data_IF_437846639101
#
_entry.id   IF_437846639101
#
_cell.length_a   1.000
_cell.length_b   1.000
_cell.length_c   1.000
_cell.angle_alpha   90.00
_cell.angle_beta   90.00
_cell.angle_gamma   90.00
#
_symmetry.space_group_name_H-M   'P 1'
#
loop_
_entity.id
_entity.type
_entity.pdbx_description
1 polymer ?
#
# COMPACT_ATOMS: atom_id res chain seq x y z
N UNK A 1 31.25 -10.31 25.15
CA UNK A 1 32.07 -10.40 24.17
C UNK A 1 31.04 -10.53 23.06
N UNK A 2 30.69 -9.75 22.25
CA UNK A 2 29.86 -9.73 21.05
C UNK A 2 31.24 -10.76 20.08
N UNK A 3 30.61 -11.66 19.66
CA UNK A 3 31.12 -12.61 18.84
C UNK A 3 31.45 -12.21 17.25
N UNK A 4 33.07 -12.15 17.24
CA UNK A 4 33.46 -11.54 16.13
C UNK A 4 32.80 -11.87 14.60
N UNK A 5 31.32 -13.15 14.58
CA UNK A 5 31.13 -13.59 13.30
C UNK A 5 29.75 -12.26 13.51
N UNK A 6 29.01 -11.94 14.88
CA UNK A 6 27.95 -11.27 14.72
C UNK A 6 28.40 -9.84 13.89
N UNK A 7 29.71 -9.68 14.37
CA UNK A 7 30.37 -8.06 13.76
C UNK A 7 30.62 -8.21 12.32
N UNK A 8 30.83 -9.53 11.45
CA UNK A 8 31.33 -9.44 10.00
C UNK A 8 29.98 -9.80 9.79
N UNK A 9 29.10 -10.52 10.32
CA UNK A 9 27.56 -10.20 9.85
C UNK A 9 27.10 -8.48 9.80
N UNK A 10 26.64 -7.64 10.98
CA UNK A 10 26.24 -6.96 10.39
C UNK A 10 26.79 -5.74 9.62
N UNK A 11 28.46 -6.13 9.50
CA UNK A 11 29.11 -5.47 8.42
C UNK A 11 29.11 -5.67 6.95
N UNK A 12 28.71 -6.85 6.97
CA UNK A 12 28.04 -7.31 5.12
C UNK A 12 26.51 -6.51 5.29
N UNK A 13 25.51 -6.57 6.25
CA UNK A 13 24.62 -6.21 5.67
C UNK A 13 24.54 -4.29 5.75
N UNK A 14 25.56 -3.83 6.43
CA UNK A 14 25.37 -2.58 6.06
C UNK A 14 26.54 -2.33 4.95
N UNK A 15 27.42 -3.06 4.33
CA UNK A 15 27.99 -2.37 3.18
C UNK A 15 26.71 -3.21 1.90
N UNK A 16 25.95 -4.10 2.28
CA UNK A 16 25.08 -4.64 1.45
C UNK A 16 23.92 -4.18 1.37
N UNK A 17 23.14 -2.77 2.30
CA UNK A 17 22.64 -1.87 2.22
C UNK A 17 22.86 -0.40 1.93
N UNK A 18 23.61 -0.32 2.21
CA UNK A 18 24.72 0.90 1.58
C UNK A 18 25.14 0.60 -0.02
N UNK A 19 25.24 0.05 -0.33
CA UNK A 19 25.31 -0.86 -2.30
C UNK A 19 24.43 -0.67 -3.16
N UNK A 20 23.06 -0.92 -2.20
CA UNK A 20 21.55 -0.93 -2.75
C UNK A 20 21.49 0.64 -2.69
N UNK A 21 21.69 1.52 -1.65
CA UNK A 21 21.60 2.89 -1.68
C UNK A 21 22.60 3.38 -2.74
N UNK A 22 23.60 3.45 -3.00
CA UNK A 22 25.01 3.32 -4.21
C UNK A 22 24.39 3.34 -5.32
N UNK A 23 23.57 2.09 -5.65
CA UNK A 23 23.38 1.61 -6.58
C UNK A 23 22.67 2.34 -7.17
N UNK A 24 21.04 2.74 -6.33
CA UNK A 24 20.00 3.22 -6.62
C UNK A 24 20.26 5.21 -7.06
N UNK A 25 21.38 5.65 -6.98
CA UNK A 25 21.73 6.83 -7.73
C UNK A 25 22.37 6.54 -8.75
N UNK A 26 22.43 5.43 -9.23
CA UNK A 26 22.95 5.51 -11.14
C UNK A 26 21.91 4.72 -11.69
N UNK A 27 20.51 4.40 -11.31
CA UNK A 27 19.38 4.26 -12.21
C UNK A 27 19.42 5.37 -13.56
N UNK A 28 19.48 4.96 -14.77
CA UNK A 28 19.14 5.48 -16.17
C UNK A 28 17.88 6.71 -15.52
N UNK A 29 17.90 7.71 -15.18
CA UNK A 29 16.63 8.67 -15.08
C UNK A 29 16.55 8.66 -16.85
N UNK A 30 15.24 7.89 -17.29
CA UNK A 30 14.63 8.20 -18.55
C UNK A 30 13.14 7.94 -19.04
N UNK A 31 12.45 8.85 -19.30
CA UNK A 31 11.29 9.23 -19.62
C UNK A 31 10.54 8.69 -20.80
N UNK A 32 9.96 7.18 -20.83
CA UNK A 32 9.58 7.06 -22.21
C UNK A 32 7.95 7.33 -22.19
N UNK A 33 7.20 7.83 -22.73
CA UNK A 33 5.54 8.03 -22.65
C UNK A 33 4.85 7.17 -23.27
N UNK A 34 5.46 6.02 -24.04
CA UNK A 34 5.33 4.85 -24.81
C UNK A 34 4.98 3.63 -23.44
N UNK A 35 5.68 3.56 -22.57
CA UNK A 35 5.76 2.97 -21.31
C UNK A 35 4.62 3.04 -20.34
N UNK A 36 3.58 4.30 -20.59
CA UNK A 36 2.71 4.45 -19.78
C UNK A 36 1.48 3.38 -20.13
N UNK A 37 1.47 3.28 -21.11
CA UNK A 37 0.01 2.45 -21.70
C UNK A 37 0.35 0.56 -21.15
N UNK A 38 -1.16 0.57 -20.67
CA UNK A 38 -1.62 -0.45 -20.15
C UNK A 38 -0.96 -0.44 -18.88
N UNK A 39 -0.64 0.31 -17.85
CA UNK A 39 -0.11 0.29 -16.56
C UNK A 39 -1.26 0.96 -15.69
N UNK A 40 -1.27 -0.03 -14.64
CA UNK A 40 -2.30 0.51 -13.75
C UNK A 40 -1.78 1.79 -12.97
N UNK A 41 -2.28 2.62 -12.93
CA UNK A 41 -2.20 4.19 -11.82
C UNK A 41 -3.05 4.28 -10.57
N UNK A 42 -2.28 3.84 -9.43
CA UNK A 42 -2.81 3.89 -8.10
C UNK A 42 -2.51 4.81 -7.16
N UNK A 43 -3.57 6.04 -6.87
CA UNK A 43 -3.28 7.20 -6.13
C UNK A 43 -3.28 6.75 -4.30
N UNK A 44 -2.02 6.73 -3.91
CA UNK A 44 -1.44 6.35 -2.63
C UNK A 44 -1.85 7.52 -1.91
N UNK A 45 -2.98 6.64 -0.95
CA UNK A 45 -3.66 7.00 0.61
C UNK A 45 -4.55 7.74 -0.27
N UNK A 46 -5.29 7.82 -1.44
CA UNK A 46 -6.19 9.03 -2.33
C UNK A 46 -5.63 10.11 -2.81
N UNK A 47 -4.17 10.02 -3.32
CA UNK A 47 -3.02 10.63 -3.99
C UNK A 47 -2.58 12.25 -2.92
N UNK A 48 -2.09 11.53 -1.95
CA UNK A 48 -1.26 11.95 -1.11
C UNK A 48 -0.43 13.46 -0.98
N UNK A 49 -0.25 13.41 -2.18
CA UNK A 49 0.41 15.06 -2.96
C UNK A 49 -0.26 16.02 -3.31
N UNK A 50 -2.04 15.78 -3.46
CA UNK A 50 -2.93 16.26 -3.98
C UNK A 50 -3.47 16.83 -2.79
N UNK A 51 -3.71 16.37 -1.91
CA UNK A 51 -4.39 16.14 -0.74
C UNK A 51 -4.34 15.87 0.65
N UNK A 52 -4.80 15.78 2.07
CA UNK A 52 -4.50 15.46 2.82
C UNK A 52 -4.78 13.38 2.68
N UNK A 53 -3.75 13.08 3.16
CA UNK A 53 -3.33 11.45 3.46
C UNK A 53 -4.61 10.99 3.48
N UNK A 54 -5.43 9.88 2.93
CA UNK A 54 -6.28 8.61 3.60
C UNK A 54 -7.69 9.47 3.99
N UNK A 55 -7.67 10.75 3.56
CA UNK A 55 -8.85 11.63 3.86
C UNK A 55 -9.86 11.29 2.64
N UNK A 56 -11.47 11.46 3.13
CA UNK A 56 -12.71 11.48 1.70
C UNK A 56 -12.50 12.41 0.79
N UNK A 57 -11.83 13.75 0.89
CA UNK A 57 -11.67 14.34 -0.03
C UNK A 57 -10.53 14.26 -0.76
N UNK A 58 -9.71 13.90 -0.29
CA UNK A 58 -8.40 13.04 -0.74
C UNK A 58 -8.49 11.89 -1.70
N UNK A 59 -9.32 11.38 -1.11
CA UNK A 59 -9.83 10.21 -2.39
C UNK A 59 -10.28 10.05 -3.31
N UNK A 60 -11.98 11.37 -3.07
CA UNK A 60 -12.17 11.67 -4.40
C UNK A 60 -11.67 12.64 -5.65
N UNK A 61 -10.19 13.24 -4.54
CA UNK A 61 -9.67 13.91 -5.96
C UNK A 61 -8.39 12.95 -7.23
N UNK A 62 -8.29 11.89 -5.88
CA UNK A 62 -7.99 10.80 -7.02
C UNK A 62 -8.67 10.02 -7.98
N UNK A 63 -9.69 10.07 -7.27
CA UNK A 63 -10.86 9.35 -8.80
C UNK A 63 -10.73 10.49 -9.86
N UNK A 64 -11.33 11.38 -9.25
CA UNK A 64 -11.63 12.57 -10.01
C UNK A 64 -9.77 12.96 -11.02
N UNK A 65 -8.94 12.53 -10.52
CA UNK A 65 -7.58 12.76 -11.68
C UNK A 65 -7.79 11.51 -12.75
N UNK A 66 -8.20 10.39 -12.22
CA UNK A 66 -8.41 9.81 -13.70
C UNK A 66 -7.97 8.58 -13.20
N UNK A 67 -7.29 8.36 -12.12
CA UNK A 67 -6.86 6.87 -10.82
C UNK A 67 -7.83 5.78 -11.72
N UNK A 68 -6.68 4.49 -11.88
CA UNK A 68 -6.93 3.17 -12.05
C UNK A 68 -7.66 2.66 -10.61
N UNK A 69 -6.96 2.79 -9.96
CA UNK A 69 -6.89 2.50 -8.24
C UNK A 69 -7.12 3.40 -7.72
N UNK A 70 -7.43 3.20 -6.28
CA UNK A 70 -6.98 4.06 -4.76
C UNK A 70 -6.79 3.32 -3.99
N UNK A 71 -5.34 3.90 -3.20
CA UNK A 71 -4.86 2.50 -2.47
C UNK A 71 -5.48 3.51 -0.95
N UNK A 72 -5.81 2.24 0.17
CA UNK A 72 -5.93 3.13 1.48
C UNK A 72 -5.23 2.52 2.70
N UNK A 73 -5.10 2.75 3.64
CA UNK A 73 -4.48 2.03 5.06
C UNK A 73 -5.82 1.99 5.71
N UNK A 74 -5.69 0.74 6.37
CA UNK A 74 -6.87 0.80 7.43
C UNK A 74 -6.38 -0.31 8.84
N UNK A 75 -6.44 0.61 9.86
CA UNK A 75 -6.49 0.14 11.38
C UNK A 75 -7.71 -0.55 11.79
N UNK A 76 -7.72 -1.17 12.62
CA UNK A 76 -8.67 -1.06 14.10
C UNK A 76 -8.84 -0.57 15.46
N UNK A 77 -10.05 -0.18 15.80
CA UNK A 77 -10.29 0.90 17.02
C UNK A 77 -10.49 -0.52 18.02
N UNK A 78 -10.48 0.41 19.43
CA UNK A 78 -10.98 -0.63 20.25
C UNK A 78 -11.97 -1.13 20.60
N UNK A 79 -13.38 -0.42 20.14
CA UNK A 79 -14.70 -1.29 19.84
C UNK A 79 -14.65 -1.88 18.27
N UNK A 80 -13.82 -2.18 17.66
CA UNK A 80 -13.60 -3.44 16.40
C UNK A 80 -13.70 -2.33 14.99
N UNK A 81 -13.85 -1.04 15.19
CA UNK A 81 -14.18 -0.14 14.13
C UNK A 81 -13.29 0.05 13.16
N UNK A 82 -12.97 -0.45 11.79
CA UNK A 82 -12.18 -0.27 10.60
C UNK A 82 -11.98 1.19 10.15
N UNK A 83 -10.84 1.94 10.79
CA UNK A 83 -10.31 3.32 10.42
C UNK A 83 -9.17 3.18 8.99
N UNK A 84 -9.44 4.37 8.34
CA UNK A 84 -8.29 4.59 7.33
C UNK A 84 -7.30 5.41 7.79
N UNK A 85 -6.38 5.03 8.49
CA UNK A 85 -5.19 6.07 8.62
C UNK A 85 -3.82 5.12 8.81
N UNK A 86 -2.75 5.65 7.69
CA UNK A 86 -1.92 4.94 7.81
C UNK A 86 -0.93 5.08 9.16
N UNK A 87 -0.77 5.73 9.71
CA UNK A 87 -0.35 5.61 11.28
C UNK A 87 -0.74 4.60 12.29
N UNK A 88 0.06 3.83 12.99
CA UNK A 88 -1.18 2.86 14.16
C UNK A 88 -1.16 4.03 15.47
N UNK A 89 -1.15 5.73 14.97
CA UNK A 89 -1.63 7.07 16.21
C UNK A 89 -2.06 7.83 15.33
N UNK A 90 -3.36 8.72 15.67
CA UNK A 90 -3.72 9.72 15.31
C UNK A 90 -3.17 11.12 15.09
N UNK A 91 -1.59 11.13 15.94
CA UNK A 91 -1.27 11.94 16.12
C UNK A 91 -0.77 12.77 14.85
N UNK A 92 -0.19 12.66 13.68
CA UNK A 92 0.31 12.80 12.98
C UNK A 92 -0.31 13.95 11.83
N UNK A 93 -2.01 13.16 11.70
CA UNK A 93 -2.61 13.30 10.64
C UNK A 93 -4.05 14.22 11.08
N UNK A 94 -4.10 14.16 12.40
CA UNK A 94 -5.20 14.76 13.28
C UNK A 94 -4.77 16.05 14.44
N UNK A 95 -5.54 16.68 14.87
CA UNK A 95 -5.44 17.80 16.17
C UNK A 95 -5.29 17.31 17.46
N UNK A 96 -5.81 15.72 17.25
CA UNK A 96 -5.67 15.03 18.45
C UNK A 96 -4.35 13.89 19.16
N UNK A 97 -4.31 13.07 20.00
CA UNK A 97 -3.26 12.35 20.26
C UNK A 97 -4.07 10.85 21.02
N UNK A 98 -3.37 9.79 20.06
CA UNK A 98 -3.73 8.46 20.52
C UNK A 98 -2.93 7.77 19.57
N UNK A 99 -3.12 6.24 20.43
CA UNK A 99 -2.70 5.03 19.50
C UNK A 99 -4.57 4.22 19.59
N UNK A 100 -4.66 4.43 17.94
CA UNK A 100 -5.80 3.53 17.20
C UNK A 100 -6.44 2.83 17.79
N UNK A 101 -5.60 1.27 18.00
CA UNK A 101 -6.02 -0.19 18.53
C UNK A 101 -6.45 0.89 20.37
N UNK A 102 -6.55 1.88 21.02
CA UNK A 102 -6.65 1.80 22.38
C UNK A 102 -8.22 3.23 22.31
N UNK A 103 -8.62 3.60 21.27
CA UNK A 103 -9.54 4.02 21.21
C UNK A 103 -10.38 3.93 20.79
N UNK A 104 -11.86 4.47 21.10
CA UNK A 104 -13.11 4.15 20.62
C UNK A 104 -13.45 4.77 18.87
N UNK A 105 -13.84 4.16 18.09
CA UNK A 105 -14.15 5.17 16.94
C UNK A 105 -15.10 6.27 17.19
N UNK A 106 -15.65 6.44 18.61
CA UNK A 106 -16.95 7.78 18.99
C UNK A 106 -15.57 8.57 19.33
N UNK A 107 -14.52 8.31 19.94
CA UNK A 107 -13.41 9.33 20.40
C UNK A 107 -12.62 9.75 19.15
N UNK A 108 -12.36 8.38 18.14
CA UNK A 108 -11.37 9.00 16.69
C UNK A 108 -12.03 9.91 15.86
N UNK A 109 -14.02 9.92 15.60
CA UNK A 109 -14.87 10.49 14.58
C UNK A 109 -14.64 11.99 15.51
N UNK A 110 -14.13 12.66 16.56
CA UNK A 110 -14.10 13.92 17.18
C UNK A 110 -13.02 15.06 16.81
N UNK A 111 -12.28 14.04 16.25
CA UNK A 111 -10.61 14.29 15.95
C UNK A 111 -11.03 14.89 14.35
N UNK A 112 -10.43 15.93 14.13
CA UNK A 112 -10.21 16.86 13.02
C UNK A 112 -8.98 16.44 12.37
N UNK A 113 -8.84 16.42 10.57
CA UNK A 113 -8.01 15.89 9.78
C UNK A 113 -7.28 17.81 9.70
N UNK A 114 -5.76 17.37 9.93
CA UNK A 114 -4.86 18.54 9.74
C UNK A 114 -4.02 18.11 8.62
N UNK A 115 -3.99 19.12 7.71
CA UNK A 115 -3.15 18.97 6.30
C UNK A 115 -1.58 19.96 6.85
N UNK A 116 -0.65 19.62 5.70
CA UNK A 116 0.83 19.40 5.68
C UNK A 116 1.28 20.90 6.52
N UNK A 117 0.19 21.96 6.66
CA UNK A 117 0.59 23.46 7.53
C UNK A 117 -0.14 23.59 8.42
N UNK A 118 -0.69 21.67 9.36
CA UNK A 118 -1.21 22.50 10.20
C UNK A 118 -2.57 22.81 10.60
N UNK A 119 -3.18 23.16 9.39
CA UNK A 119 -4.53 23.54 9.34
C UNK A 119 -5.29 22.48 9.36
N UNK A 120 -6.26 22.47 10.19
CA UNK A 120 -7.58 21.83 9.87
C UNK A 120 -8.65 21.80 9.12
N UNK A 121 -8.84 20.45 8.69
CA UNK A 121 -9.68 20.52 7.93
C UNK A 121 -11.19 20.23 7.72
N UNK A 122 -11.80 20.07 7.25
CA UNK A 122 -13.01 19.81 7.68
C UNK A 122 -13.51 17.91 7.34
N UNK A 123 -12.50 17.32 6.90
CA UNK A 123 -12.25 15.92 7.12
C UNK A 123 -12.16 15.26 8.40
N UNK A 124 -12.30 14.14 8.84
CA UNK A 124 -12.69 13.24 10.03
C UNK A 124 -11.53 12.21 9.24
N UNK A 125 -10.95 11.46 10.22
CA UNK A 125 -10.08 9.68 10.17
C UNK A 125 -11.98 9.02 9.45
N UNK A 126 -12.03 8.43 8.37
CA UNK A 126 -12.80 7.54 7.99
C UNK A 126 -13.03 6.87 8.01
N UNK A 127 -14.45 5.59 8.47
CA UNK A 127 -14.23 4.32 8.48
C UNK A 127 -14.43 3.87 7.01
N UNK A 128 -13.78 2.24 6.92
CA UNK A 128 -13.99 1.72 6.05
C UNK A 128 -15.43 1.54 4.95
N UNK A 129 -16.28 1.83 5.95
CA UNK A 129 -17.66 1.89 5.53
C UNK A 129 -17.98 3.17 4.77
N UNK A 130 -17.37 3.95 5.44
CA UNK A 130 -17.98 5.20 4.65
C UNK A 130 -16.73 5.34 2.86
N UNK A 131 -15.60 4.67 3.43
CA UNK A 131 -14.88 4.72 1.84
C UNK A 131 -15.51 3.72 1.17
N UNK A 132 -16.18 2.50 1.58
CA UNK A 132 -16.97 1.62 0.12
C UNK A 132 -18.31 2.23 0.05
N UNK A 133 -18.79 3.06 0.43
CA UNK A 133 -20.17 3.98 0.30
C UNK A 133 -19.34 5.22 -0.96
N UNK A 134 -18.19 5.95 -0.50
CA UNK A 134 -17.94 6.71 -1.79
C UNK A 134 -17.71 5.83 -2.77
N UNK A 135 -16.81 4.51 -2.76
CA UNK A 135 -16.41 3.76 -4.21
C UNK A 135 -17.62 3.26 -4.67
N UNK A 136 -18.95 2.86 -3.51
CA UNK A 136 -20.36 2.60 -4.30
C UNK A 136 -20.80 3.22 -5.05
N UNK A 137 -21.10 4.74 -4.47
CA UNK A 137 -21.52 5.96 -5.48
C UNK A 137 -20.27 6.25 -6.44
N UNK A 138 -19.16 6.03 -6.48
CA UNK A 138 -18.63 6.82 -7.90
C UNK A 138 -19.11 5.45 -9.22
N UNK A 139 -18.89 4.24 -8.81
CA UNK A 139 -19.04 3.10 -9.19
C UNK A 139 -20.83 3.03 -10.36
N UNK A 140 -21.30 3.30 -8.88
CA UNK A 140 -23.05 3.52 -9.64
C UNK A 140 -22.83 5.01 -10.76
N UNK A 141 -22.06 5.85 -10.56
CA UNK A 141 -21.81 6.98 -11.49
C UNK A 141 -21.27 6.54 -12.51
N UNK A 142 -21.25 5.06 -12.66
CA UNK A 142 -19.91 4.51 -14.30
C UNK A 142 -18.83 4.48 -14.22
N UNK A 143 -18.26 5.12 -12.94
CA UNK A 143 -16.65 4.74 -12.80
C UNK A 143 -16.23 3.36 -12.29
N UNK A 144 -14.64 3.09 -12.91
CA UNK A 144 -14.36 1.64 -13.06
C UNK A 144 -13.31 1.40 -12.21
N UNK A 145 -13.24 2.51 -10.87
CA UNK A 145 -12.45 2.46 -9.84
C UNK A 145 -12.38 1.06 -9.45
N UNK A 146 -11.37 0.85 -8.79
CA UNK A 146 -10.86 -0.24 -8.16
C UNK A 146 -10.31 0.79 -6.51
N UNK A 147 -10.45 -0.76 -5.43
CA UNK A 147 -9.79 0.20 -3.86
C UNK A 147 -8.93 -0.92 -3.75
N UNK A 148 -7.58 -0.32 -3.41
CA UNK A 148 -6.66 -1.14 -3.25
C UNK A 148 -6.91 -0.85 -1.62
N UNK A 149 -7.07 -1.96 -0.27
CA UNK A 149 -6.29 -1.74 0.68
C UNK A 149 -5.61 -2.34 1.40
N UNK A 150 -4.41 -1.59 1.87
CA UNK A 150 -3.31 -2.02 3.03
C UNK A 150 -3.87 -2.46 4.14
N UNK A 151 -4.02 -4.08 4.70
CA UNK A 151 -4.60 -3.88 5.91
C UNK A 151 -2.84 -4.04 6.98
N UNK A 152 -3.34 -2.87 8.07
CA UNK A 152 -1.56 -2.24 8.71
C UNK A 152 -1.39 -3.84 9.80
N UNK A 153 -0.34 -4.01 9.98
CA UNK A 153 -0.31 -4.92 10.97
C UNK A 153 0.71 -4.35 12.30
N UNK A 154 0.06 -4.37 13.34
CA UNK A 154 0.55 -3.49 14.42
C UNK A 154 1.84 -4.52 14.72
N UNK A 155 3.08 -4.24 15.04
CA UNK A 155 4.72 -5.34 15.04
C UNK A 155 4.26 -5.92 16.28
N UNK A 156 3.59 -5.40 17.12
CA UNK A 156 3.44 -6.33 18.45
C UNK A 156 1.91 -7.03 18.80
N UNK A 157 1.13 -6.98 18.28
CA UNK A 157 -0.21 -7.37 18.79
C UNK A 157 -1.08 -7.15 17.01
N UNK A 158 -1.53 -8.14 16.69
CA UNK A 158 -2.07 -8.51 15.35
C UNK A 158 -3.71 -7.78 15.89
N UNK A 159 -3.95 -7.15 15.18
CA UNK A 159 -5.59 -6.92 15.14
C UNK A 159 -6.81 -8.38 15.33
N UNK A 160 -7.19 -7.97 16.58
CA UNK A 160 -8.41 -9.63 16.84
C UNK A 160 -9.54 -9.07 15.58
N UNK A 161 -9.44 -10.64 14.14
CA UNK A 161 -10.22 -10.60 13.49
C UNK A 161 -10.95 -9.02 12.22
N UNK A 162 -9.44 -8.32 12.10
CA UNK A 162 -9.75 -7.38 11.49
C UNK A 162 -10.11 -8.26 10.12
N UNK A 163 -9.23 -8.84 9.29
CA UNK A 163 -9.63 -9.51 8.06
C UNK A 163 -11.02 -9.66 8.11
N UNK A 164 -11.76 -10.54 8.84
CA UNK A 164 -12.92 -11.16 9.32
C UNK A 164 -13.80 -9.80 8.73
N UNK A 165 -13.41 -9.05 9.78
CA UNK A 165 -14.30 -7.79 9.89
C UNK A 165 -14.37 -6.50 8.57
N UNK A 166 -13.27 -6.81 7.69
CA UNK A 166 -13.02 -5.94 6.52
C UNK A 166 -13.93 -6.82 5.49
N UNK A 167 -13.80 -7.90 5.28
CA UNK A 167 -14.50 -9.20 4.49
C UNK A 167 -16.37 -8.92 4.33
N UNK A 168 -16.99 -9.12 6.06
CA UNK A 168 -18.05 -8.32 6.16
C UNK A 168 -18.59 -7.37 5.40
N UNK A 169 -17.67 -6.09 5.59
CA UNK A 169 -18.46 -4.99 4.95
C UNK A 169 -17.75 -4.69 3.36
N UNK A 170 -17.08 -5.51 2.94
CA UNK A 170 -16.56 -6.16 1.30
C UNK A 170 -17.65 -6.61 1.09
N UNK A 171 -18.64 -7.50 1.73
CA UNK A 171 -19.89 -8.15 1.38
C UNK A 171 -21.30 -7.72 1.09
N UNK A 172 -21.22 -6.44 2.34
CA UNK A 172 -23.06 -5.88 2.40
C UNK A 172 -22.42 -4.75 1.44
N UNK A 173 -21.16 -3.99 0.87
CA UNK A 173 -21.12 -3.62 -0.31
C UNK A 173 -21.06 -4.06 -1.75
N UNK A 174 -21.26 -5.58 -1.92
CA UNK A 174 -21.33 -6.14 -2.61
C UNK A 174 -19.70 -5.96 -3.61
N UNK A 175 -18.55 -5.64 -2.40
CA UNK A 175 -17.88 -5.17 -3.09
C UNK A 175 -16.09 -5.88 -4.00
N UNK A 176 -17.05 -7.36 -3.51
CA UNK A 176 -15.70 -8.33 -4.04
C UNK A 176 -15.16 -7.98 -5.25
N UNK A 177 -15.68 -7.70 -6.09
CA UNK A 177 -15.24 -7.66 -7.47
C UNK A 177 -14.14 -6.20 -8.11
N UNK A 178 -14.11 -5.50 -7.31
CA UNK A 178 -13.76 -4.09 -7.42
C UNK A 178 -12.50 -4.01 -6.10
N UNK A 179 -12.63 -4.79 -4.66
CA UNK A 179 -11.93 -4.72 -3.85
C UNK A 179 -10.32 -5.09 -4.57
N UNK A 180 -9.14 -5.38 -3.60
CA UNK A 180 -8.32 -5.58 -4.12
C UNK A 180 -7.49 -5.73 -2.20
N UNK A 181 -6.82 -6.66 -1.64
CA UNK A 181 -6.26 -6.56 -0.59
C UNK A 181 -4.98 -6.80 -0.71
N UNK A 182 -4.13 -5.82 0.08
CA UNK A 182 -2.44 -6.16 0.09
C UNK A 182 -2.17 -5.82 1.67
N UNK A 183 -0.92 -6.35 1.95
CA UNK A 183 -0.42 -6.34 3.31
C UNK A 183 1.32 -6.88 3.23
N UNK A 184 1.81 -6.02 4.41
CA UNK A 184 3.27 -6.76 4.33
C UNK A 184 3.26 -7.76 5.20
N UNK A 185 1.93 -7.94 6.26
CA UNK A 185 1.94 -9.36 7.30
C UNK A 185 1.57 -10.32 6.01
N UNK A 186 2.47 -11.31 6.06
CA UNK A 186 2.08 -12.70 5.45
C UNK A 186 0.65 -13.27 6.08
N UNK A 187 0.91 -13.21 7.55
CA UNK A 187 -0.33 -14.05 8.15
C UNK A 187 -1.86 -13.19 7.98
N UNK A 188 -1.51 -11.76 7.29
CA UNK A 188 -3.14 -11.28 7.24
C UNK A 188 -3.33 -11.56 5.62
N UNK A 189 -2.32 -11.65 4.35
CA UNK A 189 -2.47 -12.34 3.07
C UNK A 189 -3.04 -13.40 3.13
N UNK A 190 -2.32 -14.54 3.94
CA UNK A 190 -3.00 -15.53 3.78
C UNK A 190 -4.30 -15.96 4.41
N UNK A 191 -4.40 -15.01 5.67
CA UNK A 191 -5.90 -15.18 6.39
C UNK A 191 -7.00 -14.85 5.32
N UNK A 192 -6.88 -13.48 4.71
CA UNK A 192 -7.70 -13.27 4.01
C UNK A 192 -8.19 -14.24 2.58
N UNK A 193 -7.05 -15.05 2.05
CA UNK A 193 -7.11 -15.91 1.38
C UNK A 193 -7.70 -16.94 1.95
N UNK A 194 -7.82 -17.45 2.89
CA UNK A 194 -7.99 -18.66 3.58
C UNK A 194 -10.03 -18.36 3.47
N UNK A 195 -9.97 -17.28 4.12
CA UNK A 195 -11.53 -16.62 4.17
C UNK A 195 -12.11 -16.60 2.89
N UNK A 196 -11.41 -15.83 1.73
CA UNK A 196 -12.22 -15.42 0.72
C UNK A 196 -11.25 -15.87 -0.51
N UNK A 197 -10.93 -16.68 -1.03
CA UNK A 197 -9.96 -16.90 -2.27
C UNK A 197 -10.74 -16.29 -3.36
N UNK A 198 -11.72 -15.74 -3.59
CA UNK A 198 -11.92 -14.95 -4.41
C UNK A 198 -11.60 -13.42 -4.41
N UNK A 199 -11.29 -13.31 -3.35
CA UNK A 199 -10.19 -11.55 -3.16
C UNK A 199 -8.83 -11.43 -4.09
N UNK A 200 -8.98 -11.04 -4.49
CA UNK A 200 -7.29 -10.40 -4.62
C UNK A 200 -6.35 -10.00 -4.05
N UNK A 201 -5.71 -10.38 -3.99
CA UNK A 201 -4.57 -10.60 -2.71
C UNK A 201 -3.33 -10.26 -3.54
N UNK A 202 -2.95 -9.05 -2.69
CA UNK A 202 -1.42 -8.76 -3.75
C UNK A 202 -0.55 -8.43 -1.95
N UNK A 203 0.85 -8.76 -2.38
CA UNK A 203 1.80 -8.95 -1.45
C UNK A 203 3.23 -7.28 -1.57
N UNK A 204 2.68 -6.96 -0.30
CA UNK A 204 3.69 -5.54 -0.47
C UNK A 204 4.96 -6.27 0.06
N UNK A 205 6.23 -5.27 -0.48
CA UNK A 205 7.47 -5.73 0.01
C UNK A 205 8.15 -4.57 -0.24
N UNK A 206 9.57 -4.48 1.10
CA UNK A 206 10.36 -3.45 0.56
C UNK A 206 11.68 -3.90 -1.12
N UNK A 207 12.22 -5.59 -0.94
CA UNK A 207 12.73 -5.72 -1.56
C UNK A 207 13.26 -7.42 -1.01
N UNK A 208 13.54 -7.89 -2.67
CA UNK A 208 14.04 -9.75 -2.37
C UNK A 208 15.78 -9.72 -2.36
N UNK A 209 16.48 -10.16 -2.00
CA UNK A 209 17.93 -10.38 -1.37
C UNK A 209 17.90 -11.06 -2.61
N UNK A 210 19.29 -10.68 -3.03
CA UNK A 210 20.10 -11.33 -3.88
C UNK A 210 20.77 -12.52 -3.80
N UNK A 211 20.63 -13.43 -4.55
CA UNK A 211 21.13 -15.01 -4.60
C UNK A 211 20.50 -15.78 -3.12
N UNK A 212 19.42 -15.19 -2.22
CA UNK A 212 19.11 -15.74 -0.76
C UNK A 212 17.77 -15.69 -1.10
N UNK A 213 17.01 -16.61 -0.88
CA UNK A 213 15.56 -16.89 -0.60
C UNK A 213 14.99 -16.19 0.62
N UNK A 214 15.17 -14.84 0.24
CA UNK A 214 14.54 -13.96 1.63
C UNK A 214 13.98 -12.37 1.19
N UNK A 215 12.46 -12.32 1.24
CA UNK A 215 12.47 -10.87 1.22
C UNK A 215 12.58 -9.89 2.36
N UNK A 216 12.55 -8.58 2.25
CA UNK A 216 12.65 -7.45 3.60
C UNK A 216 11.05 -7.02 3.36
N UNK A 217 10.52 -7.43 4.60
CA UNK A 217 9.23 -7.32 4.76
C UNK A 217 9.43 -6.38 5.72
N UNK A 218 9.06 -5.00 5.26
CA UNK A 218 8.41 -4.05 6.70
C UNK A 218 10.05 -3.98 7.16
N UNK A 219 9.67 -4.27 8.20
CA UNK A 219 11.34 -4.97 9.32
C UNK A 219 11.27 -6.19 9.79
N UNK A 220 10.82 -6.91 9.15
CA UNK A 220 11.65 -8.58 8.84
C UNK A 220 12.25 -8.88 7.86
N UNK A 221 12.82 -10.30 7.70
CA UNK A 221 13.67 -10.86 7.09
C UNK A 221 12.77 -12.35 6.69
N UNK A 222 11.29 -11.78 6.21
CA UNK A 222 10.92 -13.63 5.75
C UNK A 222 11.55 -14.01 4.54
N UNK A 223 11.01 -15.82 4.66
CA UNK A 223 11.84 -16.60 3.55
C UNK A 223 10.64 -16.50 2.48
N UNK A 224 11.32 -16.66 1.02
CA UNK A 224 10.31 -16.06 0.15
C UNK A 224 10.75 -17.38 -0.86
N UNK A 225 9.59 -17.87 -1.26
CA UNK A 225 9.32 -19.00 -2.35
C UNK A 225 7.81 -18.62 -3.31
N UNK A 226 7.92 -18.66 -4.58
CA UNK A 226 6.55 -18.10 -5.32
C UNK A 226 5.77 -19.39 -4.46
N UNK A 227 6.02 -20.93 -4.51
CA UNK A 227 5.08 -21.89 -3.96
C UNK A 227 4.42 -21.05 -2.74
N UNK A 228 4.81 -20.65 -1.95
CA UNK A 228 4.21 -19.93 -0.39
C UNK A 228 3.40 -18.90 -1.17
N UNK A 229 3.18 -17.95 -2.15
CA UNK A 229 2.80 -17.37 -2.84
C UNK A 229 1.76 -17.42 -3.86
N UNK A 230 1.67 -18.38 -4.26
CA UNK A 230 0.90 -18.96 -5.43
C UNK A 230 -0.69 -17.99 -5.53
N UNK A 231 -1.10 -18.03 -4.41
CA UNK A 231 -2.84 -17.24 -4.18
C UNK A 231 -2.45 -15.64 -4.49
N UNK A 232 -1.24 -15.02 -4.63
CA UNK A 232 -0.80 -13.59 -4.69
C UNK A 232 -0.63 -13.23 -6.19
N UNK A 233 -1.41 -12.17 -6.36
CA UNK A 233 -2.22 -11.78 -7.68
C UNK A 233 -0.27 -11.21 -8.16
N UNK A 234 -0.17 -9.96 -7.51
CA UNK A 234 0.94 -8.93 -7.57
C UNK A 234 1.57 -8.95 -6.41
N UNK A 235 2.95 -8.72 -6.51
CA UNK A 235 4.20 -8.28 -5.63
C UNK A 235 4.18 -6.69 -5.98
N UNK A 236 3.72 -5.42 -4.65
CA UNK A 236 3.90 -4.52 -4.93
C UNK A 236 5.64 -3.93 -4.00
N UNK A 237 6.17 -3.73 -5.04
CA UNK A 237 7.84 -3.49 -4.34
C UNK A 237 8.26 -1.70 -4.17
N UNK A 238 8.93 -1.67 -3.03
CA UNK A 238 9.51 -0.60 -2.88
C UNK A 238 10.41 -0.04 -4.53
N UNK A 239 10.09 1.13 -5.10
CA UNK A 239 10.41 1.06 -6.41
C UNK A 239 12.31 1.42 -6.26
N UNK A 240 13.18 1.56 -5.39
CA UNK A 240 14.34 1.43 -4.79
C UNK A 240 15.43 -0.05 -5.01
N UNK A 241 14.20 -0.60 -5.21
CA UNK A 241 14.80 -2.21 -4.54
C UNK A 241 14.29 -2.92 -5.68
N UNK A 242 13.68 -2.36 -6.65
CA UNK A 242 13.28 -3.49 -8.04
C UNK A 242 14.31 -3.14 -8.64
N UNK A 243 14.40 -4.13 -10.21
CA UNK A 243 15.15 -4.12 -10.80
C UNK A 243 14.86 -5.43 -12.32
N UNK A 244 15.31 -5.08 -13.03
CA UNK A 244 15.24 -5.86 -13.95
C UNK A 244 15.02 -7.50 -14.25
N UNK A 245 15.41 -7.66 -13.46
CA UNK A 245 16.04 -9.24 -13.42
C UNK A 245 14.64 -9.95 -12.22
N UNK A 246 14.40 -8.90 -11.10
CA UNK A 246 12.98 -9.44 -9.96
C UNK A 246 11.90 -9.36 -10.96
N UNK A 247 12.06 -7.77 -11.64
CA UNK A 247 10.63 -7.99 -12.76
C UNK A 247 10.14 -8.83 -13.46
N UNK A 248 11.64 -9.91 -13.99
CA UNK A 248 11.18 -10.68 -15.34
C UNK A 248 10.88 -12.24 -14.34
N UNK A 249 11.77 -12.31 -13.38
CA UNK A 249 11.43 -13.36 -12.14
C UNK A 249 9.89 -13.74 -11.89
N UNK A 250 9.57 -12.66 -11.33
CA UNK A 250 8.12 -12.45 -11.07
C UNK A 250 6.88 -12.75 -12.09
N UNK A 251 7.08 -12.08 -13.47
CA UNK A 251 6.52 -12.33 -14.50
C UNK A 251 6.69 -13.50 -14.85
N UNK A 252 7.50 -14.54 -15.03
CA UNK A 252 8.06 -15.75 -15.33
C UNK A 252 6.91 -16.74 -14.64
N UNK A 253 6.58 -16.53 -12.86
CA UNK A 253 5.64 -17.08 -12.52
C UNK A 253 3.87 -16.71 -12.89
N UNK A 254 3.68 -15.87 -13.62
CA UNK A 254 2.49 -15.47 -14.30
C UNK A 254 1.96 -14.06 -12.85
N UNK A 255 2.83 -13.81 -11.82
CA UNK A 255 2.44 -12.39 -11.39
C UNK A 255 3.18 -11.10 -11.66
N UNK A 256 2.19 -9.95 -11.45
CA UNK A 256 2.34 -8.94 -11.56
C UNK A 256 3.50 -7.51 -10.38
N UNK A 257 3.51 -7.39 -11.08
CA UNK A 257 4.58 -6.29 -10.64
C UNK A 257 3.88 -4.45 -10.08
N UNK A 258 4.22 -4.06 -8.95
CA UNK A 258 3.68 -2.33 -8.93
C UNK A 258 4.60 -1.96 -8.12
N UNK A 259 4.75 -1.07 -7.93
CA UNK A 259 5.74 -0.21 -8.05
C UNK A 259 5.47 1.37 -6.49
N UNK A 260 5.78 1.37 -5.71
CA UNK A 260 5.85 2.41 -4.64
C UNK A 260 6.86 2.68 -4.07
N UNK A 261 7.04 3.96 -3.27
CA UNK A 261 6.01 5.35 -4.17
C UNK A 261 6.31 5.98 -4.81
N UNK A 262 5.89 6.38 -5.85
CA UNK A 262 6.37 7.46 -7.17
C UNK A 262 5.86 8.74 -7.47
N UNK A 263 6.71 9.47 -6.82
CA UNK A 263 5.81 10.64 -7.30
C UNK A 263 6.26 11.68 -8.59
N UNK A 264 7.41 11.25 -8.93
CA UNK A 264 7.88 12.55 -10.16
C UNK A 264 7.49 11.25 -11.62
N UNK A 265 7.57 11.59 -12.78
CA UNK A 265 7.28 11.40 -13.75
C UNK A 265 8.85 11.08 -14.36
N UNK A 266 9.58 10.44 -13.16
CA UNK A 266 11.02 10.09 -13.64
C UNK A 266 10.92 8.89 -13.26
N UNK A 267 9.82 8.08 -14.45
CA UNK A 267 9.99 6.56 -13.55
C UNK A 267 11.09 5.39 -14.61
N UNK A 268 11.97 4.99 -13.75
CA UNK A 268 13.08 4.06 -14.50
C UNK A 268 12.13 2.97 -15.75
N UNK A 269 12.96 2.87 -16.79
CA UNK A 269 12.20 2.07 -17.88
C UNK A 269 12.66 0.90 -17.48
N UNK A 270 11.10 0.39 -16.93
CA UNK A 270 11.00 -1.22 -16.46
C UNK A 270 10.10 -1.59 -16.60
N UNK A 271 9.37 -2.96 -16.96
CA UNK A 271 8.17 -3.59 -17.37
C UNK A 271 7.70 -3.93 -16.41
N UNK A 272 7.12 -3.03 -15.60
CA UNK A 272 6.07 -2.92 -14.28
C UNK A 272 4.64 -3.27 -14.99
N UNK A 273 3.44 -3.64 -13.73
CA UNK A 273 2.26 -3.58 -14.25
C UNK A 273 1.57 -2.26 -13.77
N UNK A 274 2.05 -1.63 -12.49
CA UNK A 274 1.47 -0.31 -11.94
C UNK A 274 2.05 0.27 -11.20
N UNK A 275 1.85 1.28 -11.12
CA UNK A 275 2.63 2.72 -10.25
C UNK A 275 1.53 3.06 -9.10
N UNK A 276 2.01 3.09 -7.78
CA UNK A 276 1.71 3.71 -6.86
C UNK A 276 2.26 4.60 -6.14
N UNK A 277 1.32 5.85 -6.76
CA UNK A 277 2.05 7.31 -6.50
C UNK A 277 1.15 8.58 -5.48
N UNK A 278 1.53 9.22 -5.04
CA UNK A 278 1.08 10.20 -4.16
C UNK A 278 0.44 11.52 -5.06
N UNK A 279 0.88 11.28 -6.24
CA UNK A 279 0.50 11.86 -7.31
C UNK A 279 -0.29 11.47 -9.15
N UNK A 280 -1.38 10.82 -8.37
CA UNK A 280 -1.64 10.03 -9.70
C UNK A 280 -1.88 11.44 -10.50
N UNK A 281 -2.43 12.52 -10.92
CA UNK A 281 -2.94 13.62 -11.40
C UNK A 281 -1.85 13.90 -12.56
N UNK A 282 -0.63 13.34 -12.17
CA UNK A 282 0.54 14.12 -13.18
C UNK A 282 0.55 12.67 -14.06
N UNK A 283 0.52 11.45 -13.66
CA UNK A 283 0.42 10.20 -13.90
C UNK A 283 -0.66 9.97 -15.40
N UNK A 284 -1.74 10.40 -14.97
CA UNK A 284 -2.84 10.50 -15.43
C UNK A 284 -2.92 10.92 -16.67
N UNK A 285 -2.13 12.09 -16.63
CA UNK A 285 -2.27 13.43 -17.85
C UNK A 285 -1.19 12.93 -18.96
N UNK A 286 -0.10 11.95 -18.84
CA UNK A 286 0.76 11.68 -19.60
C UNK A 286 0.61 10.63 -20.05
N UNK A 287 -1.29 10.01 -19.63
CA UNK A 287 -1.88 8.77 -20.33
C UNK A 287 -2.58 9.10 -21.77
N UNK A 288 -3.27 10.32 -21.17
CA UNK A 288 -3.88 11.24 -22.29
C UNK A 288 -3.11 11.45 -23.45
#
# INVERSE_FOLDING_TARGET
MISMTIIIVCSLVVIYVGSIFVLSFFYPRGYDKSMMSGRSIIGHRGGAGMGTENSLTCLKMGIESGADMIEIDIHQSSDGTLVVCHDPTVNRTTDGKGTIAKMTYQEISRLRIVNKQGVRTSDHIATFDEVLSLFEQERNNGSQIQLLVEIKYPYKHAYDGIEQRMLDLIDAHNARNWVIVQSFADEVIEKVHQLAPDIRVEKLLIGKLPLLPYIIDGLRLTHFSYEKYHYVASFNCYYRSLNHQLIKEIHQHGKEVKMWTLDGVDAPQMDIDGIITDRPDLWCKERK
#
